data_IF_444002782885
#
_entry.id   IF_444002782885
#
_cell.length_a   1.000
_cell.length_b   1.000
_cell.length_c   1.000
_cell.angle_alpha   90.00
_cell.angle_beta   90.00
_cell.angle_gamma   90.00
#
_symmetry.space_group_name_H-M   'P 1'
#
loop_
_entity.id
_entity.type
_entity.pdbx_description
1 polymer ?
#
# COMPACT_ATOMS: atom_id res chain seq x y z
N UNK A 1 -14.60 1.68 1.34
CA UNK A 1 -13.36 2.37 2.36
C UNK A 1 -11.95 3.07 1.68
N UNK A 2 -12.44 4.33 2.06
CA UNK A 2 -10.74 5.01 1.42
C UNK A 2 -9.87 4.83 2.48
N UNK A 3 -8.60 4.38 2.54
CA UNK A 3 -8.27 4.41 3.71
C UNK A 3 -7.10 5.89 3.60
N UNK A 4 -7.44 6.60 5.11
CA UNK A 4 -6.74 8.10 5.56
C UNK A 4 -5.04 7.93 6.05
N UNK A 5 -4.63 6.72 5.84
CA UNK A 5 -3.26 6.60 6.99
C UNK A 5 -2.56 6.72 5.60
N UNK A 6 -1.55 7.89 5.97
CA UNK A 6 -0.15 7.59 5.14
C UNK A 6 0.59 6.59 5.37
N UNK A 7 1.18 6.09 3.87
CA UNK A 7 2.28 5.54 4.21
C UNK A 7 3.40 5.64 3.39
N UNK A 8 4.68 5.29 4.20
CA UNK A 8 5.99 5.64 3.38
C UNK A 8 6.20 4.38 2.76
N UNK A 9 6.59 5.02 1.53
CA UNK A 9 6.40 3.55 0.47
C UNK A 9 7.73 4.07 -0.99
N UNK A 10 8.52 2.91 -1.39
CA UNK A 10 9.49 3.12 -2.68
C UNK A 10 8.62 3.24 -3.71
N UNK A 11 8.12 4.19 -4.58
CA UNK A 11 7.67 4.18 -6.09
C UNK A 11 8.53 2.91 -7.11
N UNK A 12 8.42 2.13 -7.50
CA UNK A 12 9.23 1.46 -8.41
C UNK A 12 9.27 2.39 -9.85
N UNK A 13 8.32 3.19 -10.12
CA UNK A 13 8.90 4.03 -11.16
C UNK A 13 9.26 5.15 -10.90
N UNK A 14 9.27 5.85 -10.22
CA UNK A 14 10.07 7.35 -9.80
C UNK A 14 11.27 6.58 -8.94
N UNK A 15 11.66 5.57 -8.16
CA UNK A 15 12.45 5.23 -7.58
C UNK A 15 12.40 6.54 -6.37
N UNK A 16 11.29 7.04 -6.18
CA UNK A 16 11.55 8.05 -5.13
C UNK A 16 10.94 7.29 -3.80
N UNK A 17 10.83 7.74 -2.52
CA UNK A 17 10.34 7.62 -1.36
C UNK A 17 9.12 8.18 -1.06
N UNK A 18 8.29 8.09 -1.10
CA UNK A 18 6.49 8.78 -1.02
C UNK A 18 5.67 8.51 0.54
N UNK A 19 5.45 9.50 0.22
CA UNK A 19 4.20 9.48 1.53
C UNK A 19 2.97 9.68 1.46
N UNK A 20 2.48 8.67 0.56
CA UNK A 20 1.00 8.71 0.22
C UNK A 20 -0.11 7.63 0.86
N UNK A 21 -1.32 8.42 1.17
CA UNK A 21 -2.28 6.78 1.24
C UNK A 21 -2.39 5.56 0.38
N UNK A 22 -2.77 4.77 0.44
CA UNK A 22 -3.40 3.54 -0.20
C UNK A 22 -4.84 4.13 -0.70
N UNK A 23 -5.25 3.67 -1.99
CA UNK A 23 -6.66 3.85 -2.51
C UNK A 23 -7.10 2.42 -2.32
N UNK A 24 -6.23 1.40 -2.23
CA UNK A 24 -7.10 0.10 -1.85
C UNK A 24 -6.07 -0.52 -1.01
N UNK A 25 -6.51 -1.43 -0.04
CA UNK A 25 -5.93 -2.41 0.82
C UNK A 25 -6.78 -3.73 0.57
N UNK A 26 -5.72 -4.86 0.56
CA UNK A 26 -5.74 -6.33 0.02
C UNK A 26 -5.19 -6.78 0.69
N UNK A 27 -5.87 -8.18 1.76
CA UNK A 27 -5.47 -8.75 2.76
C UNK A 27 -5.51 -10.34 2.20
N UNK A 28 -4.26 -10.96 2.28
CA UNK A 28 -4.30 -12.29 1.85
C UNK A 28 -3.53 -12.98 2.70
N UNK A 29 -4.14 -13.79 3.24
CA UNK A 29 -4.31 -14.99 4.10
C UNK A 29 -3.72 -16.03 3.46
N UNK A 30 -2.60 -16.56 4.22
CA UNK A 30 -2.76 -18.20 4.27
C UNK A 30 -3.30 -20.03 4.88
N UNK A 31 -3.05 -20.33 4.44
CA UNK A 31 -3.99 -21.75 5.31
C UNK A 31 -2.98 -22.14 6.46
N UNK A 32 -1.81 -21.60 6.67
CA UNK A 32 -0.95 -21.35 8.09
C UNK A 32 -1.43 -20.39 9.01
N UNK A 33 -2.81 -19.09 8.47
CA UNK A 33 -3.20 -18.11 9.24
C UNK A 33 -2.06 -16.77 9.04
N UNK A 34 -1.09 -16.71 8.29
CA UNK A 34 0.15 -15.70 8.42
C UNK A 34 -1.24 -14.63 7.26
N UNK A 35 -0.94 -13.25 7.37
CA UNK A 35 -1.51 -12.37 6.89
C UNK A 35 -0.92 -11.43 6.21
N UNK A 36 -0.93 -11.14 5.22
CA UNK A 36 -0.15 -9.65 4.46
C UNK A 36 -1.20 -8.73 4.12
N UNK A 37 -0.66 -7.41 4.40
CA UNK A 37 -1.41 -6.81 3.57
C UNK A 37 -0.51 -5.66 2.63
N UNK A 38 -1.22 -5.83 1.53
CA UNK A 38 -1.06 -4.87 0.23
C UNK A 38 -2.04 -3.77 0.04
N UNK A 39 -1.00 -2.43 0.02
CA UNK A 39 -1.96 -1.29 -0.97
C UNK A 39 -1.52 -1.11 -2.06
N UNK A 40 -2.68 -0.76 -2.76
CA UNK A 40 -2.96 0.26 -4.46
C UNK A 40 -2.17 1.87 -3.89
N UNK A 41 -1.36 1.83 -4.74
CA UNK A 41 -0.96 3.32 -5.01
C UNK A 41 -0.59 4.27 -5.95
N UNK A 42 -1.01 4.96 -6.19
CA UNK A 42 -0.56 5.79 -7.37
C UNK A 42 0.49 6.33 -7.57
N UNK A 43 1.70 6.40 -8.15
CA UNK A 43 2.34 7.04 -8.49
C UNK A 43 2.18 9.04 -8.42
N UNK A 44 2.65 9.72 -7.85
CA UNK A 44 2.15 11.09 -7.80
C UNK A 44 2.98 12.18 -8.85
N UNK A 45 4.00 11.14 -9.70
CA UNK A 45 5.06 11.28 -10.90
C UNK A 45 4.62 10.80 -11.91
N UNK A 46 3.88 9.68 -12.16
CA UNK A 46 3.97 9.28 -13.28
C UNK A 46 2.38 8.88 -13.42
N UNK A 47 1.49 8.78 -12.36
CA UNK A 47 0.20 8.70 -12.34
C UNK A 47 -0.22 7.04 -12.53
N UNK A 48 1.08 6.51 -12.79
CA UNK A 48 0.77 4.55 -12.35
C UNK A 48 0.45 4.07 -11.33
N UNK A 49 -0.59 2.87 -11.38
CA UNK A 49 -0.48 2.24 -9.81
C UNK A 49 0.54 1.34 -9.65
N UNK A 50 0.49 1.19 -8.26
CA UNK A 50 1.94 0.48 -7.87
C UNK A 50 1.23 -0.48 -6.79
N UNK A 51 1.50 -1.37 -6.22
CA UNK A 51 1.53 -2.25 -5.12
C UNK A 51 2.43 -2.39 -4.32
N UNK A 52 2.34 -1.86 -2.68
CA UNK A 52 3.39 -2.03 -2.04
C UNK A 52 3.09 -3.07 -0.77
N UNK A 53 3.79 -3.55 -0.21
CA UNK A 53 3.61 -4.56 0.92
C UNK A 53 3.25 -3.24 2.33
N UNK A 54 2.46 -3.42 3.11
CA UNK A 54 2.07 -2.29 4.02
C UNK A 54 2.17 -3.31 5.14
N UNK A 55 2.96 -2.52 6.64
CA UNK A 55 2.75 -3.13 8.15
C UNK A 55 1.44 -4.14 8.14
N UNK A 56 1.88 -4.81 9.45
CA UNK A 56 0.30 -6.02 9.12
C UNK A 56 -0.27 -5.04 10.43
N UNK A 57 0.07 -4.31 11.08
CA UNK A 57 -0.79 -3.29 12.00
C UNK A 57 -1.60 -2.23 11.11
N UNK A 58 -1.01 -1.83 9.92
CA UNK A 58 -2.15 -0.98 8.82
C UNK A 58 -3.14 -1.45 8.85
N UNK A 59 -4.35 -0.42 9.63
CA UNK A 59 -5.66 -0.55 9.38
C UNK A 59 -6.26 0.43 8.64
N UNK A 60 -6.85 0.45 8.13
CA UNK A 60 -8.18 1.24 6.91
C UNK A 60 -9.15 1.96 8.02
N UNK A 61 -8.69 3.13 8.81
CA UNK A 61 -9.62 3.82 9.26
C UNK A 61 -9.91 4.74 8.48
#
# INVERSE_FOLDING_TARGET
MVCKNVVKVKDPYSHLVVTIPPEKVFVIRNHRGKEIRIGLFRSPKTSQYFRALLSSAYNCE
#
